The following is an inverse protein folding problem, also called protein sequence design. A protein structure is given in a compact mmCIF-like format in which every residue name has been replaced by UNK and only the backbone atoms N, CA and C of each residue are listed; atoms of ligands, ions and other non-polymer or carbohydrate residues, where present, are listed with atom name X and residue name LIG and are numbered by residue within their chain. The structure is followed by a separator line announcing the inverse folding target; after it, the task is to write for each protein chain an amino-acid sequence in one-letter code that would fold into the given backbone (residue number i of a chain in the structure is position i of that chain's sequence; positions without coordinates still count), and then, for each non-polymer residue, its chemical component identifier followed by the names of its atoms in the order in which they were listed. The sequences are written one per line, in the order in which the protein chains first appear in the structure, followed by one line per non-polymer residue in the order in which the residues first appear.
data_IF_510454834366
#
_entry.id   IF_510454834366
#
_cell.length_a   1.000
_cell.length_b   1.000
_cell.length_c   1.000
_cell.angle_alpha   90.00
_cell.angle_beta   90.00
_cell.angle_gamma   90.00
#
_symmetry.space_group_name_H-M   'P 1'
#
loop_
_entity.id
_entity.type
_entity.pdbx_description
1 polymer ?
#
# COMPACT_ATOMS: atom_id res chain seq x y z
N UNK A 1 -2.13 4.22 -1.02
CA UNK A 1 -2.73 3.46 -0.13
C UNK A 1 -3.98 3.77 -0.24
N UNK A 2 -5.15 2.67 -0.56
CA UNK A 2 -6.86 3.18 -0.29
C UNK A 2 -7.21 3.11 1.08
N UNK A 3 -8.19 3.96 0.58
CA UNK A 3 -9.41 3.63 2.01
C UNK A 3 -10.79 3.69 1.28
N UNK A 4 -11.47 2.29 1.42
CA UNK A 4 -12.80 2.27 1.08
C UNK A 4 -13.00 0.40 1.08
N UNK A 5 -13.93 0.44 -0.19
CA UNK A 5 -14.16 -1.06 -0.44
C UNK A 5 -13.42 -1.76 -0.66
N UNK A 6 -13.90 -2.98 -0.11
CA UNK A 6 -12.83 -4.47 -0.83
C UNK A 6 -13.94 -5.52 -1.32
N UNK A 7 -14.73 -5.49 -1.66
CA UNK A 7 -15.96 -6.69 -1.73
C UNK A 7 -15.14 -7.49 -2.36
N UNK A 8 -14.86 -6.72 -4.12
CA UNK A 8 -14.25 -7.84 -5.28
C UNK A 8 -12.94 -8.17 -4.86
N UNK A 9 -12.82 -8.22 -3.79
CA UNK A 9 -10.96 -9.21 -3.69
C UNK A 9 -11.39 -9.80 -2.23
N UNK A 10 -12.81 -10.36 -2.16
CA UNK A 10 -13.44 -10.94 -1.12
C UNK A 10 -13.49 -10.42 0.31
N UNK A 11 -13.06 -9.53 0.65
CA UNK A 11 -13.47 -8.49 1.93
C UNK A 11 -14.68 -8.38 2.14
N UNK A 12 -14.83 -7.62 3.51
CA UNK A 12 -16.58 -7.12 4.30
C UNK A 12 -16.39 -6.33 4.32
N UNK A 13 -15.69 -5.32 3.81
CA UNK A 13 -15.62 -3.49 3.86
C UNK A 13 -16.39 -3.02 2.82
N UNK A 14 -17.36 -3.09 3.00
CA UNK A 14 -18.59 -1.90 1.58
C UNK A 14 -18.24 -0.42 1.98
N UNK A 15 -17.93 0.54 0.98
CA UNK A 15 -17.90 1.72 1.26
C UNK A 15 -18.69 2.47 0.00
N UNK A 16 -19.36 3.19 0.09
CA UNK A 16 -19.82 4.39 -1.24
C UNK A 16 -18.69 5.52 -1.58
N UNK A 17 -18.05 5.50 -1.06
CA UNK A 17 -16.53 6.22 -1.38
C UNK A 17 -15.26 5.65 -1.19
N UNK A 18 -14.49 5.85 -1.98
CA UNK A 18 -12.95 4.75 -2.21
C UNK A 18 -12.08 6.39 -2.22
N UNK A 19 -11.05 6.14 -1.47
CA UNK A 19 -9.66 7.67 -1.85
C UNK A 19 -8.45 7.05 -1.99
N UNK A 20 -8.06 7.20 -2.48
CA UNK A 20 -6.37 7.23 -3.72
C UNK A 20 -5.40 8.24 -2.63
N UNK A 21 -4.78 7.83 -1.91
CA UNK A 21 -3.74 8.29 -1.45
C UNK A 21 -1.82 8.17 -2.13
N UNK A 22 -1.31 9.23 -2.03
CA UNK A 22 0.12 8.88 -2.61
C UNK A 22 1.29 9.47 -1.41
N UNK A 23 1.92 8.77 -0.80
CA UNK A 23 2.83 8.69 0.38
C UNK A 23 4.75 9.12 -0.53
N UNK A 24 4.70 10.46 -0.28
CA UNK A 24 6.08 10.61 -0.88
C UNK A 24 7.22 10.50 0.17
N UNK A 25 8.47 9.61 -0.67
CA UNK A 25 9.47 9.63 0.66
C UNK A 25 9.29 8.31 1.44
N UNK A 26 8.17 6.94 1.11
CA UNK A 26 7.87 6.53 2.40
C UNK A 26 9.10 5.46 2.34
N UNK A 27 9.23 4.74 3.72
CA UNK A 27 10.20 3.34 4.30
C UNK A 27 9.44 2.73 4.03
N UNK A 28 9.73 1.44 3.32
CA UNK A 28 8.53 0.62 3.48
C UNK A 28 8.98 -0.83 3.89
N UNK A 29 8.39 -1.91 4.59
CA UNK A 29 8.90 -2.75 5.52
C UNK A 29 7.61 -4.23 4.55
N UNK A 30 8.29 -5.41 4.38
CA UNK A 30 7.90 -6.09 3.62
C UNK A 30 8.59 -7.57 4.40
N UNK A 31 7.92 -7.93 5.63
CA UNK A 31 8.38 -9.07 6.67
C UNK A 31 9.81 -8.63 6.89
N UNK A 32 11.05 -9.15 7.56
CA UNK A 32 12.23 -8.80 7.92
C UNK A 32 13.11 -7.85 6.87
N UNK A 33 12.61 -7.03 5.73
CA UNK A 33 13.13 -6.67 4.60
C UNK A 33 12.80 -5.05 4.47
N UNK A 34 13.58 -4.56 4.01
CA UNK A 34 12.78 -2.93 3.90
C UNK A 34 13.30 -2.74 1.61
N UNK A 35 12.27 -2.84 1.47
CA UNK A 35 11.74 -2.88 0.02
C UNK A 35 12.00 -1.38 -0.66
N UNK A 36 11.58 -0.43 -0.01
CA UNK A 36 12.07 0.99 0.10
C UNK A 36 12.20 1.70 1.24
N UNK A 37 13.63 2.93 0.83
CA UNK A 37 13.92 3.07 1.94
C UNK A 37 14.07 4.61 1.82
N UNK A 38 13.45 5.78 1.84
CA UNK A 38 12.76 7.38 1.85
C UNK A 38 12.60 6.92 0.08
N UNK A 39 11.73 6.36 -0.29
CA UNK A 39 11.49 6.66 -1.64
C UNK A 39 12.10 6.03 -2.68
N UNK A 40 13.41 5.25 -2.57
CA UNK A 40 14.22 4.65 -3.04
C UNK A 40 13.57 3.02 -3.24
N UNK A 41 13.36 2.24 -4.01
CA UNK A 41 13.39 1.24 -4.15
C UNK A 41 14.72 -0.27 -4.62
N UNK A 42 14.38 -1.13 -3.48
CA UNK A 42 15.24 -1.84 -3.50
C UNK A 42 14.83 -3.00 -4.29
N UNK A 43 15.26 -3.56 -5.57
CA UNK A 43 14.87 -4.44 -6.06
C UNK A 43 16.26 -5.65 -5.83
N UNK A 44 15.53 -6.72 -6.10
CA UNK A 44 16.31 -7.84 -5.33
C UNK A 44 17.07 -8.12 -6.45
N UNK A 45 18.11 -8.71 -7.16
CA UNK A 45 18.76 -9.47 -7.74
C UNK A 45 18.49 -11.01 -7.77
#
# INVERSE_FOLDING_TARGET
IAIGDNVFYGGQTHSAVHIDMVLYQPTVHLDERTIVDAGVVHLDD
#
